data_IF_808246522911
#
_entry.id   IF_808246522911
#
_cell.length_a   1.000
_cell.length_b   1.000
_cell.length_c   1.000
_cell.angle_alpha   90.00
_cell.angle_beta   90.00
_cell.angle_gamma   90.00
#
_symmetry.space_group_name_H-M   'P 1'
#
loop_
_entity.id
_entity.type
_entity.pdbx_description
1 polymer ?
#
# COMPACT_ATOMS: atom_id res chain seq x y z
N UNK A 1 8.09 20.27 -49.18
CA UNK A 1 8.84 18.95 -48.17
C UNK A 1 10.08 18.70 -47.50
N UNK A 2 9.90 19.58 -46.46
CA UNK A 2 11.36 19.67 -45.65
C UNK A 2 10.82 17.98 -44.87
N UNK A 3 12.04 17.30 -44.32
CA UNK A 3 11.50 16.28 -44.15
C UNK A 3 12.46 16.69 -42.67
N UNK A 4 11.75 15.95 -41.63
CA UNK A 4 11.60 16.10 -39.85
C UNK A 4 13.11 15.21 -39.70
N UNK A 5 13.79 15.72 -39.27
CA UNK A 5 15.16 14.96 -38.37
C UNK A 5 14.78 14.05 -37.66
N UNK A 6 14.86 12.41 -37.49
CA UNK A 6 14.67 12.06 -36.05
C UNK A 6 16.13 12.66 -35.22
N UNK A 7 15.45 12.88 -33.86
CA UNK A 7 16.75 13.49 -33.13
C UNK A 7 17.82 11.55 -32.91
N UNK A 8 18.81 11.52 -32.72
CA UNK A 8 19.53 10.68 -32.78
C UNK A 8 19.31 10.13 -31.07
N UNK A 9 19.08 9.03 -30.72
CA UNK A 9 19.03 8.41 -28.97
C UNK A 9 20.53 8.54 -28.68
N UNK A 10 20.64 9.45 -28.10
CA UNK A 10 22.17 9.16 -27.58
C UNK A 10 22.24 8.21 -26.63
N UNK A 11 23.32 7.01 -26.72
CA UNK A 11 23.52 5.78 -25.94
C UNK A 11 23.83 6.13 -24.42
N UNK A 12 23.21 5.47 -23.75
CA UNK A 12 23.18 5.33 -22.07
C UNK A 12 24.50 5.42 -21.39
N UNK A 13 25.34 5.22 -22.26
CA UNK A 13 27.25 5.27 -21.77
C UNK A 13 27.99 6.85 -21.87
N UNK A 14 27.06 7.83 -22.35
CA UNK A 14 27.34 9.08 -22.33
C UNK A 14 27.03 10.35 -21.30
N UNK A 15 26.16 9.50 -20.26
CA UNK A 15 26.17 10.36 -19.29
C UNK A 15 27.07 10.85 -18.26
N UNK A 16 27.69 12.25 -18.98
CA UNK A 16 29.05 12.95 -18.39
C UNK A 16 28.56 12.63 -17.08
N UNK A 17 29.66 11.45 -16.29
CA UNK A 17 29.83 11.24 -14.62
C UNK A 17 30.25 12.72 -13.71
N UNK A 18 30.42 13.96 -14.57
CA UNK A 18 31.11 15.37 -14.13
C UNK A 18 30.06 16.20 -13.48
N UNK A 19 28.99 15.94 -14.13
CA UNK A 19 27.79 16.91 -13.50
C UNK A 19 27.47 15.77 -12.07
N UNK A 20 27.84 16.38 -10.77
CA UNK A 20 27.42 16.01 -9.50
C UNK A 20 25.61 16.12 -9.52
N UNK A 21 25.14 15.49 -9.79
CA UNK A 21 23.46 15.27 -9.26
C UNK A 21 23.43 16.01 -8.02
N UNK A 22 23.05 17.26 -8.18
CA UNK A 22 22.60 17.92 -6.62
C UNK A 22 21.18 16.57 -5.99
N UNK A 23 21.70 16.35 -4.82
CA UNK A 23 20.15 15.48 -3.96
C UNK A 23 19.76 15.95 -4.83
N UNK A 24 18.32 15.15 -5.15
CA UNK A 24 16.69 15.72 -5.49
C UNK A 24 16.27 15.71 -3.69
N UNK A 25 16.49 15.20 -2.91
CA UNK A 25 15.90 15.36 -2.11
C UNK A 25 16.67 15.97 -1.30
N UNK A 26 16.22 17.01 0.09
CA UNK A 26 16.93 17.88 1.03
C UNK A 26 16.70 17.26 2.13
N UNK A 27 18.11 16.50 2.41
CA UNK A 27 17.73 15.76 3.47
C UNK A 27 17.93 16.28 5.16
N UNK A 28 17.99 18.12 5.20
CA UNK A 28 17.54 18.65 6.57
C UNK A 28 16.28 18.81 7.05
N UNK A 29 15.29 18.04 5.72
CA UNK A 29 14.24 18.53 6.19
C UNK A 29 13.83 17.45 6.27
N UNK A 30 12.40 17.02 6.91
CA UNK A 30 11.32 16.18 7.42
C UNK A 30 10.21 15.74 6.31
N UNK A 31 10.05 14.28 5.61
CA UNK A 31 9.11 14.17 4.74
C UNK A 31 7.98 13.74 4.97
N UNK A 32 6.64 13.95 4.65
CA UNK A 32 5.87 12.66 4.41
C UNK A 32 5.44 11.60 3.96
N UNK A 33 5.07 10.46 3.78
CA UNK A 33 5.55 9.93 2.70
C UNK A 33 3.96 9.28 2.72
N UNK A 34 3.30 8.86 1.39
CA UNK A 34 2.03 8.72 0.77
C UNK A 34 2.64 7.07 0.09
N UNK A 35 1.66 5.90 0.21
CA UNK A 35 1.88 5.03 0.41
C UNK A 35 0.68 4.46 -0.71
N UNK A 36 0.73 4.09 -1.66
CA UNK A 36 -0.61 3.65 -2.27
C UNK A 36 -1.17 1.95 -2.36
N UNK A 37 -2.52 1.78 -2.56
CA UNK A 37 -3.03 0.38 -2.22
C UNK A 37 -2.14 -0.12 -3.92
N UNK A 38 -2.55 -1.96 -3.66
CA UNK A 38 -2.01 -2.91 -4.94
C UNK A 38 -1.36 -3.94 -4.37
N UNK A 39 -2.15 -4.44 -3.37
CA UNK A 39 -1.64 -6.06 -3.06
C UNK A 39 -0.16 -6.36 -3.19
N UNK A 40 0.13 -7.35 -3.81
CA UNK A 40 1.30 -8.45 -3.11
C UNK A 40 2.51 -7.07 -4.16
N UNK A 41 2.13 -5.99 -4.52
CA UNK A 41 3.33 -4.83 -5.11
C UNK A 41 3.61 -4.42 -3.86
N UNK A 42 3.12 -4.02 -2.72
CA UNK A 42 3.28 -3.86 -1.54
C UNK A 42 4.84 -4.06 -1.27
N UNK A 43 5.48 -4.99 -0.98
CA UNK A 43 7.08 -5.46 -1.29
C UNK A 43 7.80 -3.91 -1.48
N UNK A 44 7.47 -3.80 -3.21
CA UNK A 44 8.23 -2.46 -3.53
C UNK A 44 8.36 -1.24 -2.87
N UNK A 45 7.66 -1.15 -2.35
CA UNK A 45 7.42 -0.26 -0.85
C UNK A 45 8.23 0.11 0.03
N UNK A 46 8.79 -1.01 1.25
CA UNK A 46 9.64 -1.67 1.76
C UNK A 46 10.85 -1.30 1.11
N UNK A 47 11.07 -2.20 0.06
CA UNK A 47 12.60 -1.87 -0.79
C UNK A 47 12.67 -0.46 -1.07
N UNK A 48 11.48 0.68 -1.25
CA UNK A 48 11.97 1.95 -1.42
C UNK A 48 12.09 3.34 -0.12
N UNK A 49 10.87 2.39 0.63
CA UNK A 49 11.94 2.71 2.01
C UNK A 49 13.06 2.74 2.60
N UNK A 50 13.42 1.14 2.72
CA UNK A 50 14.88 0.60 2.76
C UNK A 50 16.25 2.08 1.90
N UNK A 51 15.35 2.04 0.70
CA UNK A 51 16.31 3.00 0.34
C UNK A 51 16.33 4.53 0.46
N UNK A 52 15.39 4.67 0.81
CA UNK A 52 15.21 6.17 1.82
C UNK A 52 15.93 6.35 3.55
N UNK A 53 15.71 5.38 4.14
CA UNK A 53 16.66 5.49 5.05
C UNK A 53 17.82 5.31 5.01
N UNK A 54 18.63 4.39 3.94
CA UNK A 54 19.83 4.58 4.01
C UNK A 54 20.62 6.12 3.10
N UNK A 55 19.20 6.20 2.61
CA UNK A 55 20.18 7.76 2.17
C UNK A 55 19.62 8.90 3.67
N UNK A 56 19.16 8.31 4.28
CA UNK A 56 19.18 9.43 5.59
C UNK A 56 18.06 10.22 5.50
N UNK A 57 17.15 10.09 4.83
CA UNK A 57 15.74 10.64 4.30
C UNK A 57 15.16 10.59 6.22
N UNK A 58 14.10 11.35 6.24
CA UNK A 58 13.65 11.94 7.68
C UNK A 58 12.06 11.49 7.50
N UNK A 59 11.60 10.53 7.80
CA UNK A 59 10.00 10.58 7.69
C UNK A 59 9.21 10.86 9.02
N UNK A 60 8.42 12.02 9.09
CA UNK A 60 7.74 12.31 9.74
C UNK A 60 5.99 12.21 10.06
N UNK A 61 5.51 11.58 8.59
CA UNK A 61 4.17 11.34 8.41
C UNK A 61 3.88 10.20 7.18
N UNK A 62 3.42 9.50 7.72
CA UNK A 62 2.84 8.41 6.75
C UNK A 62 1.48 8.39 6.23
N UNK A 63 0.99 8.47 4.89
CA UNK A 63 -0.08 8.18 4.84
C UNK A 63 -0.43 7.31 3.65
N UNK A 64 -1.50 5.74 3.89
CA UNK A 64 -1.22 5.03 3.26
C UNK A 64 -2.59 4.32 3.22
N UNK A 65 -2.97 3.63 1.33
CA UNK A 65 -4.10 2.84 1.36
C UNK A 65 -4.12 1.43 1.39
N UNK A 66 -4.96 0.36 1.87
CA UNK A 66 -4.85 -0.94 0.91
C UNK A 66 -3.15 -1.70 1.87
N UNK A 67 -2.54 -2.44 1.52
CA UNK A 67 -1.13 -2.50 1.29
C UNK A 67 -0.60 -1.46 1.88
N UNK A 68 -0.67 0.09 1.33
CA UNK A 68 -0.04 0.78 1.71
C UNK A 68 -0.32 1.17 3.31
N UNK A 69 -1.70 1.23 3.56
CA UNK A 69 -2.05 1.29 5.25
C UNK A 69 -0.89 0.69 6.05
N UNK A 70 -1.39 -0.25 5.39
CA UNK A 70 -0.18 -2.22 6.22
C UNK A 70 1.03 -1.20 6.27
N UNK A 71 1.87 -1.05 5.42
CA UNK A 71 3.38 -0.85 5.17
C UNK A 71 3.77 0.57 5.91
N UNK A 72 2.52 1.43 5.91
CA UNK A 72 2.85 2.31 6.75
C UNK A 72 2.72 2.27 8.07
N UNK A 73 2.23 1.44 8.83
CA UNK A 73 2.08 0.91 10.36
C UNK A 73 3.05 0.25 11.15
N UNK A 74 3.80 -0.48 9.53
CA UNK A 74 5.30 -1.13 9.68
C UNK A 74 6.31 0.16 9.59
N UNK A 75 6.52 1.02 8.43
CA UNK A 75 6.87 2.30 8.80
C UNK A 75 7.12 3.05 10.06
N UNK A 76 6.35 3.33 11.04
CA UNK A 76 5.75 3.94 11.97
C UNK A 76 6.30 2.93 13.14
N UNK A 77 6.36 1.69 13.08
CA UNK A 77 7.26 0.89 13.81
C UNK A 77 8.95 0.85 13.97
N UNK A 78 9.05 1.74 12.80
CA UNK A 78 10.64 1.70 12.56
C UNK A 78 11.50 0.93 12.73
N UNK A 79 11.06 -0.15 12.06
CA UNK A 79 12.63 -1.58 11.68
C UNK A 79 12.14 -1.69 10.25
N UNK A 80 13.27 -1.58 9.48
CA UNK A 80 13.25 -2.11 8.36
C UNK A 80 13.47 -3.18 8.08
N UNK A 81 14.58 -4.38 8.86
CA UNK A 81 14.77 -5.44 8.50
C UNK A 81 13.19 -6.01 9.03
N UNK A 82 12.67 -5.89 10.29
CA UNK A 82 11.16 -6.55 10.48
C UNK A 82 10.17 -6.64 9.36
N UNK A 83 10.16 -5.07 8.77
CA UNK A 83 9.15 -5.19 7.42
C UNK A 83 9.86 -6.21 6.42
N UNK A 84 11.09 -5.73 6.22
CA UNK A 84 11.77 -6.84 4.65
C UNK A 84 11.85 -7.99 5.41
N UNK A 85 11.77 -8.59 6.72
CA UNK A 85 11.29 -9.77 6.93
C UNK A 85 10.08 -10.53 6.73
N UNK A 86 9.03 -9.90 6.87
CA UNK A 86 7.49 -9.94 7.00
C UNK A 86 7.26 -10.48 5.49
N UNK A 87 7.76 -9.44 4.17
CA UNK A 87 7.87 -9.07 2.80
C UNK A 87 8.35 -10.56 2.47
N UNK A 88 9.65 -11.04 3.09
CA UNK A 88 9.87 -11.97 2.37
C UNK A 88 9.50 -13.19 2.95
N UNK A 89 8.60 -13.50 3.92
CA UNK A 89 7.64 -14.74 4.19
C UNK A 89 6.76 -14.84 3.86
N UNK A 90 5.90 -13.27 2.88
CA UNK A 90 4.82 -13.42 2.29
C UNK A 90 4.32 -14.20 1.32
N UNK A 91 2.98 -14.86 1.78
CA UNK A 91 2.49 -15.69 0.74
C UNK A 91 1.31 -15.53 0.81
N UNK A 92 -0.11 -15.87 -0.37
CA UNK A 92 -1.30 -15.50 -0.64
C UNK A 92 -2.03 -15.89 0.71
N UNK A 93 -2.00 -17.89 1.00
CA UNK A 93 -2.59 -17.89 2.18
C UNK A 93 -2.25 -17.64 3.18
N UNK A 94 -1.07 -16.14 3.47
CA UNK A 94 -0.89 -15.40 4.78
C UNK A 94 -2.45 -14.37 4.49
N UNK A 95 -2.81 -13.98 3.39
CA UNK A 95 -3.46 -12.85 3.12
C UNK A 95 -4.93 -13.26 2.84
N UNK A 96 -5.25 -14.35 2.41
CA UNK A 96 -6.60 -14.82 2.29
C UNK A 96 -6.67 -16.12 2.37
N UNK A 97 -7.96 -17.05 2.52
CA UNK A 97 -8.01 -18.51 2.34
C UNK A 97 -8.39 -18.83 1.09
N UNK A 98 -6.81 -18.94 0.24
CA UNK A 98 -6.54 -19.87 -0.69
C UNK A 98 -5.66 -20.39 -0.56
N UNK A 99 -5.45 -21.77 -1.45
CA UNK A 99 -3.74 -22.40 -2.04
C UNK A 99 -2.84 -21.89 -2.59
N UNK A 100 -1.55 -21.55 -2.13
CA UNK A 100 -0.35 -20.53 -2.92
C UNK A 100 0.03 -21.02 -4.26
N UNK A 101 -0.15 -22.60 -4.20
CA UNK A 101 0.11 -23.40 -5.70
C UNK A 101 -0.43 -22.91 -6.48
N UNK A 102 -1.71 -22.90 -6.43
CA UNK A 102 -3.01 -22.85 -7.12
C UNK A 102 -3.30 -21.19 -7.75
N UNK A 103 -2.82 -20.09 -6.40
CA UNK A 103 -2.46 -18.74 -6.96
C UNK A 103 -1.21 -18.49 -7.80
N UNK A 104 -0.68 -19.42 -7.38
CA UNK A 104 1.16 -19.13 -8.30
C UNK A 104 0.69 -19.44 -9.62
N UNK A 105 0.08 -20.77 -9.56
CA UNK A 105 -0.96 -20.92 -11.25
C UNK A 105 -1.17 -20.22 -12.20
N UNK A 106 -2.42 -19.19 -11.36
CA UNK A 106 -3.35 -18.61 -11.89
C UNK A 106 -2.32 -17.14 -12.77
N UNK A 107 -1.35 -16.93 -12.23
CA UNK A 107 -0.40 -15.45 -11.86
C UNK A 107 0.43 -16.30 -13.81
N UNK A 108 0.74 -17.39 -13.31
CA UNK A 108 1.06 -18.16 -14.95
C UNK A 108 0.89 -17.83 -16.21
N UNK A 109 1.76 -17.91 -17.15
CA UNK A 109 1.03 -17.60 -18.43
C UNK A 109 -0.01 -18.59 -18.72
N UNK A 110 0.36 -19.34 -18.23
CA UNK A 110 -0.62 -20.80 -19.04
C UNK A 110 -1.71 -20.81 -18.02
N UNK A 111 -2.49 -20.23 -17.24
CA UNK A 111 -3.36 -20.44 -16.27
C UNK A 111 -4.90 -20.42 -16.85
N UNK A 112 -5.40 -21.57 -17.05
CA UNK A 112 -6.97 -21.35 -17.81
C UNK A 112 -7.79 -20.43 -16.58
N UNK A 113 -7.51 -19.01 -17.74
CA UNK A 113 -8.75 -18.10 -16.92
C UNK A 113 -10.15 -18.39 -16.43
N UNK A 114 -10.40 -19.33 -17.32
CA UNK A 114 -12.17 -20.02 -17.07
C UNK A 114 -12.58 -20.75 -15.83
N UNK A 115 -11.44 -21.57 -15.38
CA UNK A 115 -11.12 -22.03 -13.97
C UNK A 115 -10.86 -21.16 -12.84
N UNK A 116 -10.08 -20.47 -13.00
CA UNK A 116 -10.22 -19.22 -11.99
C UNK A 116 -11.36 -18.72 -11.35
N UNK A 117 -12.00 -18.17 -13.00
CA UNK A 117 -12.99 -17.11 -12.66
C UNK A 117 -14.21 -17.91 -11.55
N UNK A 118 -14.49 -19.65 -12.47
CA UNK A 118 -15.66 -20.37 -11.79
C UNK A 118 -14.91 -20.68 -10.46
N UNK A 119 -13.86 -21.03 -9.89
CA UNK A 119 -13.67 -21.09 -8.55
C UNK A 119 -13.95 -19.59 -7.60
N UNK A 120 -13.02 -18.10 -8.45
CA UNK A 120 -13.49 -16.91 -7.88
C UNK A 120 -15.44 -16.88 -7.56
N UNK A 121 -16.24 -17.01 -8.79
CA UNK A 121 -17.46 -17.48 -8.64
C UNK A 121 -18.37 -17.82 -7.88
N UNK A 122 -17.47 -19.27 -7.28
CA UNK A 122 -17.56 -20.35 -6.05
C UNK A 122 -17.95 -19.43 -4.83
N UNK A 123 -16.08 -19.04 -4.52
CA UNK A 123 -16.39 -18.23 -3.11
C UNK A 123 -16.83 -17.00 -3.01
N UNK A 124 -17.37 -16.25 -4.16
CA UNK A 124 -18.12 -14.93 -3.81
C UNK A 124 -19.42 -15.86 -3.65
N UNK A 125 -20.26 -16.61 -4.27
CA UNK A 125 -21.69 -17.43 -3.68
C UNK A 125 -21.36 -17.82 -2.83
N UNK A 126 -20.11 -18.12 -2.12
CA UNK A 126 -20.32 -18.98 -0.85
C UNK A 126 -20.47 -17.79 0.11
N UNK A 127 -20.86 -16.63 0.10
CA UNK A 127 -20.45 -15.06 0.48
C UNK A 127 -18.95 -14.37 1.02
N UNK A 128 -18.36 -15.07 -0.04
CA UNK A 128 -16.61 -14.29 -0.21
C UNK A 128 -15.65 -14.92 0.37
N UNK A 129 -14.32 -14.71 0.14
CA UNK A 129 -13.13 -15.03 0.75
C UNK A 129 -13.07 -14.85 2.23
N UNK A 130 -12.74 -15.54 3.03
CA UNK A 130 -12.29 -15.87 4.26
C UNK A 130 -10.87 -14.97 4.27
N UNK A 131 -11.41 -13.60 5.45
CA UNK A 131 -10.43 -12.35 5.83
C UNK A 131 -9.31 -13.02 7.38
N UNK A 132 -9.71 -14.16 7.78
CA UNK A 132 -9.24 -14.43 9.01
C UNK A 132 -7.40 -14.57 8.60
N UNK A 133 -7.22 -14.73 7.68
CA UNK A 133 -5.55 -15.15 7.59
C UNK A 133 -5.16 -13.77 7.49
N UNK A 134 -5.80 -12.59 6.95
CA UNK A 134 -5.18 -11.21 6.67
C UNK A 134 -5.42 -10.63 8.66
N UNK A 135 -6.36 -10.62 8.96
CA UNK A 135 -6.68 -10.64 10.50
C UNK A 135 -5.29 -10.48 11.28
N UNK A 136 -5.35 -12.30 11.14
CA UNK A 136 -4.02 -12.62 11.84
C UNK A 136 -2.65 -12.28 11.72
N UNK A 137 -2.13 -12.11 10.51
CA UNK A 137 -1.24 -11.54 9.88
C UNK A 137 -1.18 -9.78 10.63
N UNK A 138 -2.34 -8.97 10.66
CA UNK A 138 -2.24 -8.10 10.65
C UNK A 138 -1.64 -7.99 12.59
N UNK A 139 -2.76 -9.00 12.81
CA UNK A 139 -2.48 -8.93 14.72
C UNK A 139 -0.89 -9.53 14.89
N UNK A 140 -0.50 -10.32 13.92
CA UNK A 140 0.80 -10.74 14.14
C UNK A 140 2.30 -9.57 14.05
N UNK A 141 1.63 -8.74 13.22
CA UNK A 141 2.90 -8.01 12.82
C UNK A 141 2.84 -6.52 13.09
N UNK A 142 1.54 -6.18 13.58
CA UNK A 142 1.28 -4.90 13.90
C UNK A 142 1.30 -4.86 15.41
N UNK A 143 1.78 -3.91 15.76
CA UNK A 143 1.78 -3.15 17.47
C UNK A 143 1.44 -1.76 17.29
N UNK A 144 0.01 -1.75 17.64
CA UNK A 144 -0.35 0.06 18.25
C UNK A 144 0.11 0.59 18.90
N UNK A 145 1.12 0.07 20.04
CA UNK A 145 1.54 1.37 21.30
C UNK A 145 2.50 1.85 20.28
N UNK A 146 3.33 1.05 19.70
CA UNK A 146 4.62 1.43 19.31
C UNK A 146 4.20 2.19 17.99
N UNK A 147 2.90 2.41 17.42
CA UNK A 147 2.78 3.05 16.63
C UNK A 147 2.36 4.07 16.84
N UNK A 148 1.43 4.36 17.96
CA UNK A 148 1.25 5.79 18.66
C UNK A 148 1.90 6.40 19.27
N UNK A 149 3.27 5.97 19.41
CA UNK A 149 4.53 6.53 20.30
C UNK A 149 5.68 6.77 19.43
N UNK A 150 5.50 6.69 18.06
CA UNK A 150 6.35 6.41 16.65
C UNK A 150 7.22 7.95 16.97
N UNK A 151 6.29 9.20 16.85
CA UNK A 151 6.53 10.32 17.00
C UNK A 151 5.89 10.66 15.34
N UNK A 152 5.63 9.85 14.23
CA UNK A 152 5.14 9.78 13.38
C UNK A 152 3.67 10.22 13.35
N UNK A 153 3.12 10.95 12.73
CA UNK A 153 1.87 10.92 12.11
C UNK A 153 1.55 9.90 11.33
N UNK A 154 0.39 9.26 11.27
CA UNK A 154 -0.05 7.90 10.51
C UNK A 154 -1.34 7.91 10.15
N UNK A 155 -1.66 7.84 8.89
CA UNK A 155 -2.75 8.01 8.09
C UNK A 155 -3.37 6.91 7.36
N UNK A 156 -5.04 6.72 7.42
CA UNK A 156 -4.94 5.69 6.58
C UNK A 156 -6.60 6.14 5.76
N UNK A 157 -6.75 4.96 4.55
CA UNK A 157 -7.77 5.44 3.77
C UNK A 157 -8.65 4.17 3.87
N UNK A 158 -10.17 4.13 4.37
CA UNK A 158 -11.15 3.35 4.11
C UNK A 158 -12.55 3.79 3.62
N UNK A 159 -13.15 3.12 3.14
CA UNK A 159 -14.65 3.26 3.10
C UNK A 159 -15.95 2.80 3.15
N UNK A 160 -16.22 3.80 4.36
CA UNK A 160 -17.88 3.39 5.23
C UNK A 160 -18.74 2.94 3.87
N UNK A 161 -18.78 1.54 4.39
CA UNK A 161 -20.54 0.89 2.97
C UNK A 161 -21.82 1.60 4.24
N UNK A 162 -21.46 1.49 5.36
CA UNK A 162 -22.33 2.09 6.20
C UNK A 162 -22.88 3.31 5.91
N UNK A 163 -21.75 4.28 6.37
CA UNK A 163 -22.00 5.83 6.26
C UNK A 163 -22.16 6.25 4.58
N UNK A 164 -22.08 5.47 3.92
CA UNK A 164 -21.18 6.15 2.48
C UNK A 164 -20.55 6.91 1.93
N UNK A 165 -19.57 6.60 3.03
CA UNK A 165 -18.31 7.96 2.78
C UNK A 165 -16.86 7.25 2.71
N UNK A 166 -16.16 8.48 2.06
CA UNK A 166 -14.49 7.90 2.33
C UNK A 166 -14.06 8.43 3.92
N UNK A 167 -13.47 7.64 4.29
CA UNK A 167 -12.73 7.86 5.79
C UNK A 167 -11.06 8.04 5.36
N UNK A 168 -10.92 9.25 5.69
CA UNK A 168 -9.31 9.88 6.07
C UNK A 168 -9.29 9.71 7.48
N UNK A 169 -8.56 8.81 8.24
CA UNK A 169 -8.33 8.71 9.46
C UNK A 169 -7.00 8.61 9.98
N UNK A 170 -6.87 9.87 10.89
CA UNK A 170 -5.58 9.65 11.73
C UNK A 170 -5.29 8.73 13.02
N UNK A 171 -4.05 8.39 13.61
CA UNK A 171 -4.81 7.83 14.65
C UNK A 171 -5.25 8.18 15.87
N UNK A 172 -5.45 9.59 15.67
CA UNK A 172 -6.76 10.39 16.96
C UNK A 172 -7.69 10.42 16.24
N UNK A 173 -8.48 9.75 15.22
CA UNK A 173 -9.67 9.26 15.24
C UNK A 173 -10.06 7.72 14.86
N UNK A 174 -8.93 7.24 15.46
CA UNK A 174 -8.92 5.80 15.65
C UNK A 174 -8.67 5.52 17.55
N UNK A 175 -10.14 4.95 17.66
CA UNK A 175 -10.12 4.60 19.31
C UNK A 175 -8.87 3.40 19.22
N UNK A 176 -8.43 3.81 20.92
CA UNK A 176 -7.00 2.90 21.35
C UNK A 176 -7.55 1.40 21.33
N UNK A 177 -6.73 0.55 20.94
CA UNK A 177 -7.06 -1.03 20.76
C UNK A 177 -7.83 -1.24 19.33
N UNK A 178 -8.38 -0.31 18.43
CA UNK A 178 -8.59 -0.59 17.23
C UNK A 178 -8.20 -0.38 15.79
N UNK A 179 -6.52 -0.30 15.87
CA UNK A 179 -6.12 0.44 14.91
C UNK A 179 -6.31 -0.60 13.55
N UNK A 180 -6.50 -2.22 14.57
CA UNK A 180 -5.96 -3.38 13.65
C UNK A 180 -7.46 -3.67 13.11
N UNK A 181 -8.39 -3.08 13.41
CA UNK A 181 -9.89 -3.42 12.63
C UNK A 181 -9.97 -2.23 11.62
N UNK A 182 -9.26 -0.46 11.55
CA UNK A 182 -8.83 -0.31 10.48
C UNK A 182 -8.26 -0.39 9.44
N UNK A 183 -6.77 -0.69 10.33
CA UNK A 183 -6.06 -1.53 8.69
C UNK A 183 -6.34 -2.76 7.88
N UNK A 184 -7.45 -3.81 8.53
CA UNK A 184 -8.60 -4.27 7.85
C UNK A 184 -9.28 -3.93 7.49
N UNK A 185 -9.67 -2.61 7.61
CA UNK A 185 -11.02 -2.00 6.66
C UNK A 185 -10.77 -1.59 5.57
N UNK A 186 -9.32 -0.93 5.57
CA UNK A 186 -8.53 -0.63 4.82
C UNK A 186 -7.97 -1.57 3.01
N UNK A 187 -7.77 -2.36 3.70
CA UNK A 187 -7.34 -3.57 3.16
C UNK A 187 -8.82 -4.48 2.65
N UNK A 188 -9.84 -4.22 3.13
CA UNK A 188 -10.79 -4.85 3.18
C UNK A 188 -11.55 -4.92 1.35
N UNK A 189 -10.94 -5.88 0.74
CA UNK A 189 -10.95 -5.79 -1.01
C UNK A 189 -12.94 -6.60 -1.19
N UNK A 190 -13.10 -5.74 -2.09
CA UNK A 190 -14.52 -6.19 -2.89
C UNK A 190 -14.36 -7.78 -2.92
N UNK A 191 -15.24 -8.55 -2.09
CA UNK A 191 -14.96 -10.18 -2.26
C UNK A 191 -14.41 -10.84 -1.25
N UNK A 192 -13.87 -9.90 -0.43
CA UNK A 192 -13.90 -10.82 1.45
C UNK A 192 -15.10 -11.01 1.58
N UNK A 193 -15.40 -11.78 2.52
CA UNK A 193 -17.01 -11.64 3.75
C UNK A 193 -17.07 -10.38 4.39
N UNK A 194 -18.04 -10.00 4.24
CA UNK A 194 -17.98 -8.68 4.39
C UNK A 194 -18.23 -8.30 6.28
N UNK A 195 -17.63 -8.47 7.17
CA UNK A 195 -17.83 -8.43 8.48
C UNK A 195 -17.66 -7.06 9.14
N UNK A 196 -18.84 -6.42 10.16
CA UNK A 196 -18.64 -5.55 11.02
C UNK A 196 -17.49 -5.48 11.88
N UNK A 197 -16.74 -4.17 10.95
CA UNK A 197 -15.86 -3.99 11.94
C UNK A 197 -16.15 -2.57 12.88
N UNK A 198 -15.91 -2.39 14.12
CA UNK A 198 -16.64 -1.25 14.78
C UNK A 198 -18.17 -0.93 14.85
N UNK A 199 -18.39 -2.31 14.39
CA UNK A 199 -20.64 -1.80 14.02
C UNK A 199 -20.87 -1.91 12.63
N UNK A 200 -19.40 -1.08 12.10
CA UNK A 200 -19.75 -0.68 10.38
C UNK A 200 -19.06 -1.75 9.70
N UNK A 201 -19.65 -1.68 8.16
CA UNK A 201 -19.19 -2.68 7.35
C UNK A 201 -18.18 -1.24 6.06
N UNK A 202 -17.15 -2.00 5.72
CA UNK A 202 -15.98 -1.15 5.11
C UNK A 202 -15.46 -1.73 4.15
N UNK A 203 -15.26 -1.00 2.99
CA UNK A 203 -13.92 -1.70 1.84
C UNK A 203 -13.16 -0.78 1.28
N UNK A 204 -12.16 -1.63 0.75
CA UNK A 204 -10.74 -0.57 1.10
C UNK A 204 -10.59 0.40 0.12
N UNK A 205 -10.33 1.53 0.95
CA UNK A 205 -10.48 2.82 0.42
C UNK A 205 -9.61 2.99 -1.14
N UNK A 206 -8.84 2.06 -1.90
CA UNK A 206 -8.43 1.38 -2.80
C UNK A 206 -9.67 2.09 -4.21
N UNK A 207 -10.41 1.59 -3.67
CA UNK A 207 -11.62 1.82 -4.52
C UNK A 207 -12.42 3.45 -5.01
N UNK A 208 -11.65 4.03 -4.07
CA UNK A 208 -12.49 5.53 -3.90
C UNK A 208 -11.21 6.35 -4.66
N UNK A 209 -9.75 6.21 -3.82
CA UNK A 209 -8.88 6.92 -3.59
C UNK A 209 -7.38 5.97 -3.45
N UNK A 210 -6.90 5.78 -4.55
CA UNK A 210 -5.69 4.45 -4.63
C UNK A 210 -4.37 5.51 -3.71
N UNK A 211 -4.71 6.99 -3.90
CA UNK A 211 -2.98 7.66 -3.43
C UNK A 211 -3.48 8.46 -2.54
N UNK A 212 -3.41 8.24 -1.11
CA UNK A 212 -4.14 9.20 -0.17
C UNK A 212 -3.30 10.44 -0.06
N UNK A 213 -2.42 10.93 -1.40
CA UNK A 213 -1.87 12.46 -0.93
C UNK A 213 -2.70 13.38 -0.16
N UNK A 214 -3.95 13.51 -0.62
CA UNK A 214 -4.76 14.85 -0.17
C UNK A 214 -4.68 14.38 1.80
N UNK A 215 -4.71 13.17 2.06
CA UNK A 215 -4.55 12.69 3.75
C UNK A 215 -3.17 13.64 4.48
N UNK A 216 -2.56 13.77 3.48
CA UNK A 216 -1.13 14.53 4.03
C UNK A 216 -1.21 16.13 4.04
N UNK A 217 -1.75 16.10 2.89
CA UNK A 217 -1.63 17.65 2.26
C UNK A 217 -2.57 18.72 3.62
N UNK A 218 -3.81 18.31 3.55
CA UNK A 218 -5.09 18.57 4.30
C UNK A 218 -4.41 19.10 6.11
N UNK A 219 -3.64 18.23 6.36
CA UNK A 219 -2.68 18.25 7.51
C UNK A 219 -1.40 19.18 7.61
N UNK A 220 -1.31 19.89 6.17
CA UNK A 220 -0.60 21.22 6.34
C UNK A 220 0.94 20.55 6.16
N UNK A 221 1.28 19.00 5.94
CA UNK A 221 2.70 18.44 5.16
C UNK A 221 2.87 19.16 3.65
N UNK A 222 4.29 19.95 3.35
CA UNK A 222 4.14 20.04 1.90
C UNK A 222 5.70 19.83 1.10
N UNK A 223 6.52 19.19 2.28
CA UNK A 223 7.49 17.86 1.79
C UNK A 223 7.10 16.47 1.55
N UNK A 224 6.36 15.80 0.67
CA UNK A 224 5.79 15.11 0.48
C UNK A 224 6.67 13.96 -0.80
N UNK A 225 7.15 12.63 -0.01
CA UNK A 225 7.35 11.58 -0.91
C UNK A 225 6.37 10.46 -1.57
N UNK A 226 5.83 10.47 -2.54
CA UNK A 226 4.95 8.96 -2.75
C UNK A 226 5.65 8.27 -3.34
N UNK A 227 5.45 6.91 -2.67
CA UNK A 227 5.90 5.83 -3.67
C UNK A 227 4.96 5.08 -4.14
N UNK A 228 4.80 5.26 -5.61
CA UNK A 228 3.77 4.27 -6.23
C UNK A 228 4.11 3.14 -6.52
N UNK A 229 3.13 1.66 -6.46
CA UNK A 229 3.12 0.60 -7.16
C UNK A 229 2.49 0.07 -8.41
N UNK A 230 1.63 1.06 -9.12
CA UNK A 230 1.16 1.22 -10.73
C UNK A 230 2.04 2.14 -11.15
N UNK A 231 2.91 1.60 -12.23
CA UNK A 231 3.34 2.15 -13.51
C UNK A 231 2.91 3.77 -13.94
N UNK A 232 3.16 4.50 -14.16
CA UNK A 232 2.66 5.75 -14.74
C UNK A 232 2.23 5.26 -16.33
N UNK A 233 0.77 5.25 -16.41
CA UNK A 233 -0.17 5.40 -17.54
C UNK A 233 -1.02 3.90 -17.42
N UNK A 234 -1.72 3.45 -16.72
CA UNK A 234 -2.43 2.87 -16.05
C UNK A 234 -3.52 3.92 -15.22
N UNK A 235 -4.36 4.73 -15.97
CA UNK A 235 -5.50 5.38 -15.16
C UNK A 235 -6.25 4.39 -15.47
N UNK A 236 -7.12 3.97 -14.03
CA UNK A 236 -8.39 3.54 -14.32
C UNK A 236 -8.97 3.70 -15.71
N UNK A 237 -9.54 2.64 -16.14
CA UNK A 237 -10.08 2.99 -17.24
C UNK A 237 -11.84 2.87 -16.93
N UNK A 238 -12.26 3.76 -17.11
CA UNK A 238 -14.14 4.11 -16.35
C UNK A 238 -14.76 3.39 -17.15
#
# INVERSE_FOLDING_TARGET
MKSAGRGEDKPFSEIDRGDRMEPLLDLTKEYGLVLDGGGARGAYQIGAWTALEEAGVKVCAVAGTSVGALNGALICMDSVENAQKIWAEMKFSRVMDVDDEWMQHLFSKDGKLKEVLSELWKKLSDGGVDVTPLRNLIHEVVDEEKIRHSGKEFCLLTFSVTDMKEMDLSLEDIPEGTLEDFLLASAYLLGFKNEKLQGKRYIDGGVINNVPLNSLLNRGYKDIITIRIHGPGREPRA
#
